data_IF_840571678308
#
_entry.id   IF_840571678308
#
_cell.length_a   1.000
_cell.length_b   1.000
_cell.length_c   1.000
_cell.angle_alpha   90.00
_cell.angle_beta   90.00
_cell.angle_gamma   90.00
#
_symmetry.space_group_name_H-M   'P 1'
#
loop_
_entity.id
_entity.type
_entity.pdbx_description
1 polymer ?
#
# COMPACT_ATOMS: atom_id res chain seq x y z
N UNK A 1 14.22 25.40 2.81
CA UNK A 1 13.06 24.85 2.10
C UNK A 1 13.03 23.67 2.18
N UNK A 2 12.11 22.49 1.63
CA UNK A 2 12.08 21.64 1.84
C UNK A 2 11.62 21.27 -0.15
N UNK A 3 12.46 20.18 -0.64
CA UNK A 3 11.79 19.99 -2.18
C UNK A 3 11.19 18.41 -2.16
N UNK A 4 10.01 18.26 -2.96
CA UNK A 4 9.26 16.72 -2.97
C UNK A 4 10.15 16.54 -4.31
N UNK A 5 10.57 15.03 -4.21
CA UNK A 5 10.97 14.55 -5.60
C UNK A 5 10.70 13.15 -5.73
N UNK A 6 9.31 13.07 -6.57
CA UNK A 6 8.16 11.78 -7.17
C UNK A 6 8.92 10.92 -7.59
N UNK A 7 9.05 9.27 -7.42
CA UNK A 7 9.23 8.46 -8.31
C UNK A 7 8.47 8.60 -9.49
N UNK A 8 8.12 7.98 -10.62
CA UNK A 8 7.89 7.32 -11.88
C UNK A 8 6.09 6.99 -11.24
N UNK A 9 6.74 6.37 -10.35
CA UNK A 9 5.26 5.24 -9.92
C UNK A 9 4.67 5.93 -8.76
N UNK A 10 4.54 7.56 -8.30
CA UNK A 10 4.13 8.12 -7.25
C UNK A 10 4.28 9.64 -7.36
N UNK A 11 3.35 9.57 -8.63
CA UNK A 11 3.74 11.65 -9.15
C UNK A 11 2.31 12.06 -8.89
N UNK A 12 1.36 11.34 -8.48
CA UNK A 12 0.26 11.68 -8.02
C UNK A 12 0.20 12.42 -6.45
N UNK A 13 0.57 11.12 -6.14
CA UNK A 13 0.63 11.31 -4.28
C UNK A 13 2.09 12.42 -4.27
N UNK A 14 3.23 12.13 -4.49
CA UNK A 14 4.13 13.24 -4.34
C UNK A 14 3.88 15.05 -4.28
N UNK A 15 2.71 14.88 -5.75
CA UNK A 15 2.45 16.03 -6.15
C UNK A 15 1.41 16.69 -4.74
N UNK A 16 0.55 15.89 -4.37
CA UNK A 16 -0.33 16.41 -3.30
C UNK A 16 0.30 16.43 -1.80
N UNK A 17 1.62 15.52 -1.42
CA UNK A 17 2.45 16.18 -0.09
C UNK A 17 2.99 16.49 -0.24
N UNK A 18 3.27 17.22 -1.71
CA UNK A 18 4.18 18.95 -1.37
C UNK A 18 2.68 19.86 -1.46
N UNK A 19 1.61 19.83 -1.70
CA UNK A 19 0.82 20.55 -1.22
C UNK A 19 0.59 20.35 0.30
N UNK A 20 0.31 19.68 1.04
CA UNK A 20 0.61 19.20 2.05
C UNK A 20 1.37 20.50 3.06
N UNK A 21 2.36 19.74 2.74
CA UNK A 21 3.74 20.34 3.64
C UNK A 21 4.15 21.94 2.63
N UNK A 22 3.66 22.25 1.71
CA UNK A 22 4.19 23.42 1.50
C UNK A 22 5.25 23.71 0.45
N UNK A 23 5.76 22.39 0.14
CA UNK A 23 7.37 22.11 -0.08
C UNK A 23 6.89 22.50 -1.99
N UNK A 24 8.57 22.81 -2.39
CA UNK A 24 8.63 22.84 -3.79
C UNK A 24 8.47 21.26 -4.29
N UNK A 25 7.80 21.18 -5.57
CA UNK A 25 8.05 19.90 -6.15
C UNK A 25 8.99 20.23 -7.29
N UNK A 26 9.72 19.38 -7.34
CA UNK A 26 10.53 19.16 -8.81
C UNK A 26 10.06 18.44 -9.85
N UNK A 27 10.86 18.21 -11.21
CA UNK A 27 10.31 17.46 -11.91
C UNK A 27 11.03 16.46 -12.50
N UNK A 28 11.71 15.09 -12.25
CA UNK A 28 12.47 14.37 -12.89
C UNK A 28 12.72 14.03 -13.99
N UNK A 29 13.61 13.57 -14.63
CA UNK A 29 13.57 12.78 -16.04
C UNK A 29 13.57 11.70 -15.61
N UNK A 30 12.95 10.32 -16.54
CA UNK A 30 13.09 9.40 -16.45
C UNK A 30 13.52 8.18 -18.28
N UNK A 31 14.37 8.26 -18.47
CA UNK A 31 15.21 7.58 -19.58
C UNK A 31 15.52 6.13 -19.83
N UNK A 32 14.99 5.79 -20.56
CA UNK A 32 15.53 4.09 -20.91
C UNK A 32 16.00 3.73 -22.15
N UNK A 33 17.55 2.89 -21.76
CA UNK A 33 18.51 3.04 -22.78
C UNK A 33 18.20 1.77 -23.60
N UNK A 34 18.45 1.54 -24.88
CA UNK A 34 18.08 0.11 -25.75
C UNK A 34 18.20 -0.95 -25.02
N UNK A 35 19.40 -1.29 -24.74
CA UNK A 35 19.98 -2.37 -23.58
C UNK A 35 18.74 -2.41 -22.33
N UNK A 36 17.63 -1.71 -22.16
CA UNK A 36 16.83 -1.48 -21.10
C UNK A 36 17.10 -1.24 -19.96
N UNK A 37 18.30 -0.76 -19.88
CA UNK A 37 18.68 -0.12 -18.52
C UNK A 37 17.92 1.39 -18.42
N UNK A 38 17.69 1.81 -16.83
CA UNK A 38 16.81 3.07 -16.58
C UNK A 38 17.77 4.30 -16.24
N UNK A 39 17.47 5.20 -16.32
CA UNK A 39 18.19 6.55 -15.83
C UNK A 39 17.15 7.33 -15.44
N UNK A 40 17.00 7.77 -13.73
CA UNK A 40 16.43 8.43 -13.46
C UNK A 40 17.58 9.84 -13.40
N UNK A 41 17.35 10.96 -13.35
CA UNK A 41 17.65 12.17 -12.71
C UNK A 41 16.79 13.33 -12.24
N UNK A 42 17.88 14.27 -11.57
CA UNK A 42 16.76 15.40 -10.94
C UNK A 42 17.11 16.76 -11.93
N UNK A 43 16.52 17.88 -11.85
CA UNK A 43 17.39 19.20 -12.19
C UNK A 43 18.01 19.22 -10.94
N UNK A 44 18.71 20.70 -11.24
CA UNK A 44 19.93 20.98 -9.99
C UNK A 44 18.75 21.49 -8.96
N UNK A 45 19.01 21.43 -8.06
CA UNK A 45 18.19 21.73 -6.23
C UNK A 45 18.79 22.38 -5.59
N UNK A 46 18.22 23.69 -5.45
CA UNK A 46 18.82 24.66 -4.57
C UNK A 46 18.63 24.30 -3.04
N UNK A 47 17.49 23.04 -2.52
CA UNK A 47 17.17 23.28 -1.00
C UNK A 47 18.46 21.89 -0.46
N UNK A 48 19.06 22.32 0.72
CA UNK A 48 19.51 21.53 1.45
C UNK A 48 18.22 19.94 1.79
N UNK A 49 17.12 19.90 2.00
CA UNK A 49 16.21 18.96 2.49
C UNK A 49 15.11 18.25 1.40
N UNK A 50 15.69 17.45 1.33
CA UNK A 50 14.57 16.80 -0.10
C UNK A 50 13.95 15.08 0.97
N UNK A 51 12.62 15.45 0.21
CA UNK A 51 11.65 13.74 0.60
C UNK A 51 11.64 13.51 -0.69
N UNK A 52 12.44 12.07 -1.16
CA UNK A 52 11.87 11.21 -2.25
C UNK A 52 10.16 10.21 -1.63
N UNK A 53 9.85 10.94 -3.05
CA UNK A 53 8.13 9.88 -2.29
C UNK A 53 8.19 8.74 -4.04
N UNK A 54 8.59 7.44 -3.67
CA UNK A 54 8.78 6.71 -4.74
C UNK A 54 8.07 5.34 -4.33
N UNK A 55 7.51 4.64 -4.96
CA UNK A 55 6.58 3.02 -4.57
C UNK A 55 7.20 2.01 -5.13
N UNK A 56 8.25 1.55 -4.51
CA UNK A 56 8.55 0.30 -5.18
C UNK A 56 8.03 -0.95 -5.80
N UNK A 57 7.25 -0.41 -7.42
CA UNK A 57 6.10 -1.86 -7.71
C UNK A 57 6.69 -2.79 -8.64
N UNK A 58 7.93 -2.85 -8.84
CA UNK A 58 9.04 -3.47 -9.80
C UNK A 58 9.92 -2.91 -9.81
N UNK A 59 11.05 -3.94 -10.07
CA UNK A 59 12.61 -4.15 -10.24
C UNK A 59 13.54 -2.51 -10.41
N UNK A 60 12.36 -1.78 -11.85
CA UNK A 60 13.07 -0.89 -12.00
C UNK A 60 12.72 0.57 -11.84
N UNK A 61 10.95 0.67 -10.73
CA UNK A 61 11.39 1.54 -9.93
C UNK A 61 12.22 1.10 -7.99
N UNK A 62 12.77 0.08 -7.53
CA UNK A 62 13.85 0.16 -7.26
C UNK A 62 15.00 0.71 -7.15
N UNK A 63 15.31 0.38 -8.67
CA UNK A 63 16.91 1.07 -9.23
C UNK A 63 16.29 2.65 -9.73
N UNK A 64 15.18 3.03 -10.22
CA UNK A 64 14.61 4.41 -10.09
C UNK A 64 15.08 4.75 -8.97
N UNK A 65 14.51 4.40 -7.57
CA UNK A 65 14.65 5.22 -6.48
C UNK A 65 16.34 5.43 -6.24
N UNK A 66 16.95 4.47 -6.32
CA UNK A 66 18.58 4.24 -5.83
C UNK A 66 19.21 5.45 -6.67
N UNK A 67 18.89 5.75 -8.06
CA UNK A 67 18.94 6.73 -8.95
C UNK A 67 19.04 8.26 -8.20
N UNK A 68 17.62 7.77 -7.78
CA UNK A 68 17.18 9.35 -7.55
C UNK A 68 18.02 9.71 -6.40
N UNK A 69 18.32 8.80 -5.31
CA UNK A 69 18.83 8.82 -3.99
C UNK A 69 20.23 9.71 -4.11
N UNK A 70 21.04 8.66 -5.02
CA UNK A 70 22.05 9.11 -5.97
C UNK A 70 22.42 10.62 -6.17
N UNK A 71 21.62 11.16 -7.70
CA UNK A 71 21.25 12.34 -7.98
C UNK A 71 21.17 13.07 -6.72
N UNK A 72 20.29 13.45 -5.96
CA UNK A 72 19.72 14.51 -4.96
C UNK A 72 21.22 14.45 -4.13
N UNK A 73 21.67 13.72 -3.89
CA UNK A 73 23.31 13.95 -3.23
C UNK A 73 24.23 14.19 -3.84
N UNK A 74 24.34 13.82 -5.66
CA UNK A 74 24.99 14.53 -6.30
C UNK A 74 24.49 16.03 -6.29
N UNK A 75 23.42 16.33 -6.52
CA UNK A 75 23.11 17.68 -6.70
C UNK A 75 23.49 18.51 -4.65
N UNK A 76 23.62 18.11 -3.95
CA UNK A 76 24.64 18.53 -2.90
C UNK A 76 23.41 18.58 -1.82
N UNK A 77 22.39 17.95 -1.95
CA UNK A 77 21.15 17.77 -0.58
C UNK A 77 22.03 17.01 0.62
N UNK A 78 22.10 17.48 1.63
CA UNK A 78 22.30 16.84 3.08
C UNK A 78 21.86 16.07 3.61
N UNK A 79 20.10 16.33 3.47
CA UNK A 79 19.11 15.80 4.41
C UNK A 79 18.27 14.99 3.17
N UNK A 80 18.33 13.92 3.17
CA UNK A 80 17.42 12.88 2.62
C UNK A 80 16.22 11.95 3.22
N UNK A 81 15.27 12.32 2.98
CA UNK A 81 14.01 11.40 3.59
C UNK A 81 13.28 10.68 2.26
N UNK A 82 12.94 8.93 2.41
CA UNK A 82 12.31 8.54 1.89
C UNK A 82 11.48 8.11 1.90
N UNK A 83 10.38 8.66 1.50
CA UNK A 83 9.41 7.86 1.35
C UNK A 83 8.57 6.86 0.30
N UNK A 84 8.10 5.74 1.35
CA UNK A 84 7.98 4.40 0.63
C UNK A 84 6.80 4.07 0.33
N UNK A 85 5.43 4.91 -0.21
CA UNK A 85 3.85 4.26 -0.27
C UNK A 85 4.01 3.09 -0.19
N UNK A 86 4.48 2.48 -1.36
CA UNK A 86 4.14 0.73 -0.86
C UNK A 86 5.74 0.30 -1.46
N UNK A 87 6.12 -0.64 -0.10
CA UNK A 87 7.27 -1.66 -0.60
C UNK A 87 7.38 -2.59 -1.43
N UNK A 88 7.88 -2.91 -2.54
CA UNK A 88 8.37 -3.92 -3.04
C UNK A 88 8.89 -4.95 -2.32
N UNK A 89 8.71 -6.49 -2.64
CA UNK A 89 9.38 -7.43 -1.55
C UNK A 89 8.98 -7.53 0.08
N UNK A 90 8.62 -6.71 0.43
CA UNK A 90 7.94 -6.63 1.97
C UNK A 90 7.14 -8.03 2.38
N UNK A 91 6.95 -8.68 1.17
CA UNK A 91 6.13 -10.05 1.50
C UNK A 91 7.33 -11.18 1.84
N UNK A 92 8.19 -11.01 1.41
CA UNK A 92 9.20 -12.06 1.68
C UNK A 92 10.39 -11.47 2.49
N UNK A 93 9.95 -11.42 4.33
CA UNK A 93 10.29 -10.63 5.68
C UNK A 93 11.24 -12.01 6.12
N UNK A 94 11.18 -13.44 5.46
CA UNK A 94 11.80 -14.59 5.90
C UNK A 94 12.14 -15.34 4.94
N UNK A 95 13.19 -16.16 4.84
CA UNK A 95 13.48 -17.45 4.17
C UNK A 95 12.31 -18.52 4.55
N UNK A 96 11.53 -18.43 3.47
CA UNK A 96 10.12 -19.75 3.77
C UNK A 96 10.89 -21.27 3.18
N UNK A 97 12.12 -21.52 2.46
CA UNK A 97 12.33 -22.65 2.44
C UNK A 97 13.92 -22.34 2.16
N UNK A 98 14.60 -23.45 2.72
CA UNK A 98 16.03 -23.31 2.72
C UNK A 98 16.60 -22.85 1.53
N UNK A 99 17.98 -21.86 1.25
CA UNK A 99 18.36 -21.00 0.81
C UNK A 99 17.98 -20.07 -0.23
N UNK A 100 16.40 -19.56 0.47
CA UNK A 100 16.03 -18.78 0.00
C UNK A 100 16.48 -17.15 0.49
N UNK A 101 17.03 -16.14 0.03
CA UNK A 101 16.69 -14.94 0.71
C UNK A 101 15.82 -14.46 1.44
N UNK A 102 16.15 -13.39 2.03
CA UNK A 102 15.31 -12.30 2.89
C UNK A 102 15.17 -11.47 1.92
N UNK A 103 14.25 -11.36 0.56
CA UNK A 103 14.29 -10.51 0.13
C UNK A 103 13.90 -9.21 0.43
N UNK A 104 12.75 -8.63 1.25
CA UNK A 104 12.66 -7.13 2.09
C UNK A 104 14.51 -6.58 2.69
N UNK A 105 14.92 -7.51 3.26
CA UNK A 105 15.99 -6.93 4.26
C UNK A 105 17.08 -6.69 2.84
N UNK A 106 17.02 -7.49 1.98
CA UNK A 106 17.89 -7.03 0.63
C UNK A 106 17.77 -5.42 0.15
N UNK A 107 16.63 -5.35 -0.13
CA UNK A 107 15.80 -4.39 -0.59
C UNK A 107 15.89 -3.13 0.24
N UNK A 108 15.57 -3.31 1.90
CA UNK A 108 15.68 -2.16 2.87
C UNK A 108 17.34 -1.92 2.78
N UNK A 109 17.91 -3.06 3.31
CA UNK A 109 19.36 -2.15 2.74
C UNK A 109 20.11 -1.42 1.19
N UNK A 110 19.59 -1.85 0.51
CA UNK A 110 19.81 -0.95 -0.63
C UNK A 110 19.31 0.77 -0.47
N UNK A 111 18.14 0.52 -0.61
CA UNK A 111 17.10 2.14 -0.07
C UNK A 111 17.79 2.72 1.00
N UNK A 112 18.60 2.03 1.99
CA UNK A 112 18.69 2.91 3.05
C UNK A 112 20.04 3.64 2.55
N UNK A 113 20.85 3.39 1.91
CA UNK A 113 22.56 3.60 1.25
C UNK A 113 22.26 5.09 1.10
N UNK A 114 21.08 5.94 0.28
CA UNK A 114 21.12 6.87 -0.01
C UNK A 114 20.28 8.02 1.03
N UNK A 115 19.51 7.42 1.88
CA UNK A 115 18.52 8.28 2.57
C UNK A 115 19.35 8.25 4.14
N UNK A 116 18.40 9.08 4.96
CA UNK A 116 18.99 9.70 6.36
C UNK A 116 17.97 9.07 7.08
N UNK A 117 16.82 9.23 6.75
CA UNK A 117 15.14 8.75 7.06
C UNK A 117 14.46 7.92 6.31
N UNK A 118 13.90 6.94 6.59
CA UNK A 118 12.41 6.15 5.59
C UNK A 118 11.20 6.60 6.54
N UNK A 119 10.37 6.73 5.60
CA UNK A 119 8.96 6.53 5.94
C UNK A 119 8.18 5.27 4.96
N UNK A 120 7.53 4.51 5.74
CA UNK A 120 6.64 3.36 5.28
C UNK A 120 5.32 3.50 5.48
N UNK A 121 4.20 2.91 4.61
CA UNK A 121 3.39 3.15 4.98
C UNK A 121 2.74 1.58 4.75
N UNK A 122 1.98 1.60 6.45
CA UNK A 122 1.38 -0.26 6.27
C UNK A 122 2.61 -1.14 5.12
N UNK A 123 3.83 -1.60 5.86
CA UNK A 123 4.23 -2.43 5.07
C UNK A 123 3.56 -3.85 5.80
N UNK A 124 3.69 -4.86 4.36
CA UNK A 124 2.77 -5.96 5.10
C UNK A 124 3.56 -6.90 6.33
N UNK A 125 4.55 -6.52 6.70
CA UNK A 125 4.69 -6.74 8.12
C UNK A 125 5.81 -5.64 8.93
N UNK A 126 5.57 -5.07 9.97
CA UNK A 126 5.72 -4.26 10.63
C UNK A 126 7.46 -4.48 10.71
N UNK A 127 7.55 -5.78 11.05
CA UNK A 127 9.13 -6.23 11.31
C UNK A 127 10.25 -6.02 10.33
N UNK A 128 9.55 -5.52 9.10
CA UNK A 128 10.89 -5.14 7.73
C UNK A 128 11.30 -3.91 8.25
N UNK A 129 10.74 -3.05 9.24
CA UNK A 129 11.39 -1.66 9.38
C UNK A 129 12.58 -2.10 10.34
N UNK A 130 13.17 -2.94 10.51
CA UNK A 130 14.31 -3.29 11.31
C UNK A 130 15.39 -3.41 10.10
N UNK A 131 15.14 -4.10 9.23
CA UNK A 131 16.22 -3.98 7.98
C UNK A 131 17.07 -3.15 7.54
N UNK A 132 16.29 -1.97 7.65
CA UNK A 132 16.49 -0.95 7.44
C UNK A 132 18.26 -0.01 8.23
N UNK A 133 19.21 0.24 7.59
CA UNK A 133 20.28 0.90 8.63
C UNK A 133 19.90 2.25 8.80
N UNK A 134 18.96 3.22 8.57
CA UNK A 134 18.72 4.23 9.28
C UNK A 134 17.52 4.00 9.64
N UNK A 135 16.97 5.24 10.73
CA UNK A 135 15.81 5.34 11.43
C UNK A 135 14.76 5.30 10.20
N UNK A 136 13.57 4.23 10.51
CA UNK A 136 12.15 4.26 10.05
C UNK A 136 11.39 4.69 10.89
N UNK A 137 9.91 5.42 9.86
CA UNK A 137 8.85 5.51 10.68
C UNK A 137 7.86 4.32 9.82
N UNK A 138 7.18 4.03 10.66
CA UNK A 138 5.98 3.43 9.63
C UNK A 138 4.59 4.35 9.98
N UNK A 139 4.20 4.60 8.94
CA UNK A 139 2.34 5.06 9.06
C UNK A 139 1.14 4.31 9.04
N UNK A 140 0.35 4.44 9.55
CA UNK A 140 -1.04 3.78 9.33
C UNK A 140 -2.20 4.36 8.66
N UNK A 141 -2.44 4.20 7.39
CA UNK A 141 -3.47 4.63 6.65
C UNK A 141 -4.69 3.73 6.54
N UNK A 142 -5.16 2.83 7.23
CA UNK A 142 -6.25 1.89 7.52
C UNK A 142 -7.23 3.27 7.89
N UNK A 143 -6.92 3.90 8.67
CA UNK A 143 -8.34 4.97 8.92
C UNK A 143 -8.80 5.91 7.68
N UNK A 144 -8.03 6.03 6.89
CA UNK A 144 -8.36 6.61 5.45
C UNK A 144 -9.45 5.75 4.45
N UNK A 145 -8.89 4.60 5.12
CA UNK A 145 -10.12 3.60 3.78
C UNK A 145 -11.59 3.43 4.28
N UNK A 146 -11.90 4.32 5.19
CA UNK A 146 -13.03 4.46 5.47
C UNK A 146 -13.95 5.53 4.85
N UNK A 147 -13.30 6.49 4.34
CA UNK A 147 -13.50 8.06 3.93
C UNK A 147 -14.18 7.92 2.64
N UNK A 148 -14.20 7.10 1.64
CA UNK A 148 -14.79 7.10 -0.08
C UNK A 148 -16.09 6.14 0.19
N UNK A 149 -16.28 5.44 1.31
CA UNK A 149 -17.47 4.50 1.87
C UNK A 149 -18.93 5.61 1.80
N UNK A 150 -19.88 4.52 1.49
CA UNK A 150 -21.11 5.56 1.63
C UNK A 150 -21.57 5.76 2.97
N UNK A 151 -22.03 7.22 3.29
CA UNK A 151 -22.38 7.55 4.60
C UNK A 151 -23.54 6.81 5.48
N UNK A 152 -24.06 6.22 4.79
CA UNK A 152 -25.54 5.05 5.14
C UNK A 152 -25.45 3.95 4.79
N UNK A 153 -24.08 3.17 4.82
CA UNK A 153 -24.25 1.89 4.84
C UNK A 153 -25.67 1.35 6.07
N UNK A 154 -26.12 -0.04 5.11
CA UNK A 154 -27.30 -0.74 6.02
C UNK A 154 -26.27 -1.93 7.11
N UNK A 155 -26.16 -1.99 8.00
CA UNK A 155 -26.25 -2.72 9.29
C UNK A 155 -24.33 -2.98 9.16
N UNK A 156 -23.43 -2.17 8.57
CA UNK A 156 -22.08 -2.17 8.24
C UNK A 156 -21.34 -3.39 8.83
N UNK A 157 -20.87 -4.70 8.41
CA UNK A 157 -20.07 -5.26 8.46
C UNK A 157 -18.54 -5.12 7.88
N UNK A 158 -17.40 -4.55 8.81
CA UNK A 158 -16.55 -4.72 8.37
C UNK A 158 -15.46 -6.03 8.41
N UNK A 159 -14.90 -6.80 7.16
CA UNK A 159 -14.45 -8.09 7.46
C UNK A 159 -12.97 -7.95 7.07
N UNK A 160 -11.81 -8.40 7.85
CA UNK A 160 -10.69 -8.71 6.84
C UNK A 160 -10.45 -10.10 6.21
N UNK A 161 -9.46 -10.31 5.46
CA UNK A 161 -9.47 -11.87 4.94
C UNK A 161 -8.96 -13.14 5.68
N UNK A 162 -8.29 -12.53 6.95
CA UNK A 162 -7.84 -13.51 7.95
C UNK A 162 -7.69 -12.50 9.23
N UNK A 163 -7.82 -13.61 10.25
CA UNK A 163 -7.27 -12.80 11.44
C UNK A 163 -5.81 -12.41 11.91
N UNK A 164 -4.85 -12.25 10.69
CA UNK A 164 -3.54 -11.60 11.10
C UNK A 164 -4.14 -10.12 10.24
N UNK A 165 -5.34 -9.94 9.61
CA UNK A 165 -5.47 -8.68 9.40
C UNK A 165 -6.86 -7.44 10.00
N UNK A 166 -7.18 -8.01 10.93
CA UNK A 166 -8.51 -7.61 11.48
C UNK A 166 -8.15 -6.16 12.41
N UNK A 167 -6.87 -5.96 12.94
CA UNK A 167 -6.53 -4.45 13.30
C UNK A 167 -7.32 -3.74 12.48
N UNK A 168 -6.34 -4.17 11.07
CA UNK A 168 -6.84 -3.37 9.52
C UNK A 168 -8.66 -2.74 9.43
N UNK A 169 -8.80 -3.97 9.78
CA UNK A 169 -10.65 -3.44 9.73
C UNK A 169 -10.86 -3.18 10.64
N UNK A 170 -10.81 -3.26 12.12
CA UNK A 170 -11.09 -2.50 13.00
C UNK A 170 -10.34 -0.86 13.03
N UNK A 171 -9.78 -0.76 12.51
CA UNK A 171 -8.84 0.64 12.60
C UNK A 171 -10.20 1.72 11.26
N UNK A 172 -10.60 0.54 10.49
CA UNK A 172 -10.99 1.35 9.58
C UNK A 172 -12.73 1.32 9.89
N UNK A 173 -12.97 0.34 10.55
CA UNK A 173 -14.60 0.66 11.33
C UNK A 173 -14.47 1.76 12.05
N UNK A 174 -13.87 1.67 12.80
CA UNK A 174 -13.58 3.18 13.95
C UNK A 174 -13.38 4.22 13.66
N UNK A 175 -12.76 4.59 12.34
CA UNK A 175 -12.76 5.77 11.62
C UNK A 175 -14.39 5.78 10.78
N UNK A 176 -15.05 4.83 9.81
CA UNK A 176 -16.30 4.79 9.99
C UNK A 176 -17.32 5.57 11.33
N UNK A 177 -16.98 4.93 12.23
CA UNK A 177 -17.69 5.28 13.08
C UNK A 177 -18.99 4.27 13.54
N UNK A 178 -18.59 3.26 13.12
CA UNK A 178 -20.54 2.12 13.12
C UNK A 178 -20.20 1.18 12.65
N UNK A 179 -20.97 -0.12 13.26
CA UNK A 179 -20.54 -1.65 12.23
C UNK A 179 -19.95 -2.38 13.02
N UNK A 180 -20.23 -3.38 13.00
CA UNK A 180 -19.26 -4.77 13.31
C UNK A 180 -18.00 -5.16 12.77
N UNK A 181 -17.36 -5.95 13.71
CA UNK A 181 -16.10 -6.02 12.80
C UNK A 181 -16.10 -7.95 12.68
N UNK A 182 -15.31 -8.22 11.49
CA UNK A 182 -15.01 -9.61 11.84
C UNK A 182 -14.07 -10.16 10.65
N UNK A 183 -13.83 -11.22 11.03
CA UNK A 183 -12.67 -11.87 9.73
C UNK A 183 -13.21 -13.17 9.39
N UNK A 184 -12.35 -13.50 8.17
CA UNK A 184 -12.84 -14.79 7.43
C UNK A 184 -12.04 -15.80 7.87
N UNK A 185 -12.27 -17.31 8.62
CA UNK A 185 -12.00 -18.55 8.88
C UNK A 185 -11.39 -19.35 7.89
N UNK A 186 -10.46 -19.63 8.05
CA UNK A 186 -9.59 -20.71 6.29
C UNK A 186 -9.72 -22.07 6.79
N UNK A 187 -10.96 -22.92 6.61
CA UNK A 187 -10.73 -23.96 6.76
C UNK A 187 -10.14 -24.77 5.71
N UNK A 188 -9.07 -25.89 5.97
CA UNK A 188 -8.61 -26.23 4.91
C UNK A 188 -9.32 -27.53 5.01
N UNK A 189 -9.59 -28.74 3.98
CA UNK A 189 -10.26 -29.85 3.80
C UNK A 189 -8.92 -30.90 3.79
N UNK A 190 -8.16 -31.65 4.86
CA UNK A 190 -7.11 -32.20 4.20
C UNK A 190 -7.39 -34.12 3.80
N UNK A 191 -8.41 -33.60 3.31
CA UNK A 191 -9.10 -34.93 2.30
C UNK A 191 -8.93 -34.53 0.96
N UNK A 192 -9.59 -33.26 0.11
CA UNK A 192 -9.49 -33.15 -0.93
C UNK A 192 -8.79 -31.83 -1.24
N UNK A 193 -8.14 -31.63 -0.10
CA UNK A 193 -7.22 -30.40 -0.32
C UNK A 193 -7.87 -29.25 -0.86
N UNK A 194 -9.10 -29.05 -0.67
CA UNK A 194 -10.18 -27.46 -0.87
C UNK A 194 -10.03 -26.66 0.39
N UNK A 195 -9.58 -25.24 0.05
CA UNK A 195 -10.30 -24.23 1.34
C UNK A 195 -11.42 -23.56 0.94
N UNK A 196 -12.08 -23.73 2.23
CA UNK A 196 -13.37 -23.15 2.71
C UNK A 196 -13.01 -21.86 3.60
N UNK A 197 -13.26 -20.82 2.97
CA UNK A 197 -13.60 -19.49 3.24
C UNK A 197 -14.76 -19.01 4.42
N UNK A 198 -15.05 -18.86 5.09
CA UNK A 198 -16.40 -18.35 5.97
C UNK A 198 -15.97 -17.31 6.86
N UNK A 199 -17.18 -16.22 6.84
CA UNK A 199 -16.94 -15.44 8.38
C UNK A 199 -17.09 -16.52 9.51
N UNK A 200 -16.56 -15.64 10.21
CA UNK A 200 -15.84 -16.59 11.59
C UNK A 200 -17.46 -16.20 12.49
N UNK A 201 -17.83 -15.52 12.59
CA UNK A 201 -19.12 -15.53 13.37
C UNK A 201 -20.29 -14.77 12.93
N UNK A 202 -19.97 -13.37 12.21
CA UNK A 202 -21.23 -12.47 12.36
C UNK A 202 -22.05 -12.78 10.53
N UNK A 203 -23.47 -12.80 11.05
CA UNK A 203 -24.88 -12.97 10.25
C UNK A 203 -24.06 -12.21 9.04
N UNK A 204 -23.96 -12.69 7.94
CA UNK A 204 -23.81 -11.20 6.35
C UNK A 204 -24.96 -11.40 5.83
N UNK A 205 -26.27 -11.64 6.32
CA UNK A 205 -27.46 -11.77 5.27
C UNK A 205 -28.07 -10.08 5.68
N UNK A 206 -28.82 -9.67 4.67
CA UNK A 206 -29.08 -8.24 4.62
C UNK A 206 -28.29 -6.79 4.70
N UNK A 207 -26.93 -7.39 4.96
CA UNK A 207 -26.09 -6.45 5.35
C UNK A 207 -25.31 -5.98 4.23
N UNK A 208 -24.94 -4.71 4.54
CA UNK A 208 -23.77 -4.10 3.80
C UNK A 208 -22.31 -4.48 4.07
N UNK A 209 -21.43 -5.11 3.33
CA UNK A 209 -20.27 -5.67 3.93
C UNK A 209 -19.24 -4.95 3.50
N UNK A 210 -18.08 -4.79 3.84
CA UNK A 210 -16.60 -4.26 3.57
C UNK A 210 -15.94 -5.02 3.68
N UNK A 211 -15.13 -5.55 2.33
CA UNK A 211 -13.80 -6.30 3.09
C UNK A 211 -12.66 -5.31 2.92
N UNK A 212 -11.89 -5.57 4.15
CA UNK A 212 -10.73 -4.55 4.22
C UNK A 212 -9.49 -5.17 4.32
N UNK A 213 -8.36 -5.30 3.42
CA UNK A 213 -7.10 -5.51 3.35
C UNK A 213 -5.67 -4.60 3.30
N UNK A 214 -4.44 -5.24 3.49
CA UNK A 214 -3.06 -4.69 3.37
C UNK A 214 -3.26 -4.58 1.85
N UNK A 215 -2.99 -5.35 1.07
CA UNK A 215 -2.99 -5.66 -0.13
C UNK A 215 -3.99 -6.47 -1.26
N UNK A 216 -4.12 -5.95 -2.38
CA UNK A 216 -5.42 -6.45 -3.16
C UNK A 216 -4.40 -6.88 -4.51
N UNK A 217 -3.23 -7.88 -4.35
CA UNK A 217 -2.78 -8.73 -5.66
C UNK A 217 -3.35 -9.17 -6.80
N UNK A 218 -3.62 -9.97 -6.98
CA UNK A 218 -4.18 -10.98 -8.00
C UNK A 218 -5.76 -10.94 -7.92
N UNK A 219 -6.29 -10.50 -6.71
CA UNK A 219 -7.19 -10.53 -6.60
C UNK A 219 -8.32 -11.78 -6.26
N UNK A 220 -7.17 -13.14 -6.42
CA UNK A 220 -7.81 -14.09 -6.18
C UNK A 220 -8.90 -14.57 -5.06
N UNK A 221 -8.09 -14.28 -3.33
CA UNK A 221 -8.51 -14.24 -2.33
C UNK A 221 -9.22 -13.85 -2.06
N UNK A 222 -9.48 -12.40 -2.12
CA UNK A 222 -10.33 -11.20 -2.05
C UNK A 222 -12.04 -11.56 -3.56
N UNK A 223 -11.89 -12.35 -4.72
CA UNK A 223 -13.46 -12.65 -5.37
C UNK A 223 -13.69 -14.09 -4.28
N UNK A 224 -12.77 -14.73 -4.06
CA UNK A 224 -13.58 -15.97 -3.25
C UNK A 224 -14.39 -15.86 -2.42
N UNK A 225 -13.57 -14.17 -1.23
CA UNK A 225 -14.62 -14.14 -0.57
C UNK A 225 -15.57 -13.52 -0.61
N UNK A 226 -15.68 -12.97 -1.84
CA UNK A 226 -16.80 -11.84 -2.33
C UNK A 226 -17.93 -12.70 -2.68
N UNK A 227 -17.31 -13.91 -3.33
CA UNK A 227 -18.38 -14.82 -3.86
C UNK A 227 -19.18 -15.62 -2.69
N UNK A 228 -18.33 -15.68 -1.36
CA UNK A 228 -19.29 -16.12 -0.11
C UNK A 228 -20.05 -15.10 0.38
N UNK A 229 -19.89 -13.98 0.31
CA UNK A 229 -20.62 -12.78 0.73
C UNK A 229 -21.56 -13.09 0.33
N UNK A 230 -21.84 -13.27 -1.19
CA UNK A 230 -22.62 -13.04 -1.78
C UNK A 230 -23.92 -14.01 -1.71
N UNK A 231 -23.36 -15.29 -1.99
CA UNK A 231 -23.80 -16.48 -1.69
C UNK A 231 -24.71 -16.25 -0.25
N UNK A 232 -24.30 -15.74 0.66
CA UNK A 232 -24.58 -15.78 2.16
C UNK A 232 -25.51 -14.53 1.84
N UNK A 233 -25.73 -13.67 1.26
CA UNK A 233 -27.24 -13.00 0.91
C UNK A 233 -26.66 -11.07 1.49
N UNK A 234 -25.17 -11.07 1.30
CA UNK A 234 -25.16 -9.56 1.16
C UNK A 234 -25.98 -8.58 0.75
N UNK A 235 -26.13 -7.50 1.46
CA UNK A 235 -26.80 -6.33 0.12
C UNK A 235 -26.44 -5.62 -0.62
N UNK A 236 -25.12 -4.96 -0.20
CA UNK A 236 -23.61 -5.21 -0.90
C UNK A 236 -22.93 -5.36 -0.38
N UNK A 237 -21.30 -5.29 -1.40
CA UNK A 237 -20.31 -5.76 -0.96
C UNK A 237 -19.31 -4.78 -1.85
N UNK A 238 -18.46 -3.98 -0.87
CA UNK A 238 -16.94 -2.85 -0.88
C UNK A 238 -16.47 -3.46 -0.35
N UNK A 239 -15.13 -3.24 -1.34
CA UNK A 239 -13.82 -3.73 -0.84
C UNK A 239 -12.64 -2.40 -0.70
N UNK A 240 -12.24 -2.38 -0.07
CA UNK A 240 -11.08 -1.43 0.09
C UNK A 240 -9.60 -1.96 0.70
N UNK A 241 -8.67 -1.36 0.15
CA UNK A 241 -7.15 -2.01 0.62
C UNK A 241 -6.56 -0.68 0.38
N UNK A 242 -5.01 -0.79 1.54
CA UNK A 242 -4.43 0.59 1.45
C UNK A 242 -3.50 0.37 0.01
N UNK A 243 -3.21 -1.28 0.17
CA UNK A 243 -1.79 -1.22 -1.23
C UNK A 243 -3.16 -2.08 -2.46
N UNK A 244 -3.58 -1.17 -3.87
CA UNK A 244 -4.48 -1.53 -5.03
C UNK A 244 -3.38 -2.20 -5.53
N UNK A 245 -2.30 -3.19 -5.61
CA UNK A 245 -1.81 -3.74 -6.14
C UNK A 245 -2.37 -4.00 -7.88
N UNK A 246 -3.38 -4.64 -7.78
CA UNK A 246 -4.29 -4.95 -9.07
C UNK A 246 -3.88 -5.35 -10.03
N UNK A 247 -3.27 -6.62 -10.55
CA UNK A 247 -2.14 -6.76 -11.23
C UNK A 247 -3.20 -7.66 -12.38
N UNK A 248 -2.77 -7.98 -13.66
CA UNK A 248 -3.56 -9.13 -14.43
C UNK A 248 -4.91 -8.65 -14.59
N UNK A 249 -5.82 -9.43 -14.05
CA UNK A 249 -7.33 -9.24 -14.30
C UNK A 249 -7.78 -9.19 -13.23
N UNK A 250 -7.23 -8.96 -12.08
CA UNK A 250 -7.73 -8.73 -10.87
C UNK A 250 -8.99 -7.86 -10.26
N UNK A 251 -9.06 -6.61 -11.13
CA UNK A 251 -10.50 -5.79 -11.36
C UNK A 251 -11.84 -7.00 -11.79
N UNK A 252 -11.56 -7.63 -12.77
CA UNK A 252 -12.32 -8.23 -13.29
C UNK A 252 -12.92 -9.60 -12.55
N UNK A 253 -11.75 -9.95 -12.26
CA UNK A 253 -12.15 -11.29 -11.66
C UNK A 253 -13.03 -10.54 -10.04
N UNK A 254 -12.85 -9.91 -9.25
CA UNK A 254 -13.22 -8.80 -8.28
C UNK A 254 -14.97 -8.14 -9.03
N UNK A 255 -15.41 -7.86 -10.28
CA UNK A 255 -16.55 -7.38 -10.86
C UNK A 255 -17.03 -8.43 -10.99
N UNK A 256 -16.61 -9.52 -11.51
CA UNK A 256 -17.41 -11.16 -11.87
C UNK A 256 -17.64 -11.41 -10.90
N UNK A 257 -17.30 -11.44 -9.27
CA UNK A 257 -17.85 -11.99 -8.27
C UNK A 257 -18.97 -11.35 -7.32
N UNK A 258 -19.35 -10.08 -8.02
CA UNK A 258 -20.35 -9.02 -7.72
C UNK A 258 -20.06 -8.27 -6.67
N UNK A 259 -18.91 -7.65 -6.78
CA UNK A 259 -18.39 -6.44 -5.88
C UNK A 259 -19.60 -4.83 -6.25
N UNK A 260 -19.86 -4.47 -5.47
CA UNK A 260 -20.43 -3.33 -5.29
C UNK A 260 -19.56 -1.97 -5.98
N UNK A 261 -18.24 -2.08 -5.55
CA UNK A 261 -17.18 -1.10 -6.07
C UNK A 261 -15.94 -1.64 -4.87
N UNK A 262 -14.99 -1.05 -6.03
CA UNK A 262 -13.10 -1.54 -5.00
C UNK A 262 -12.96 -0.06 -4.70
N UNK A 263 -12.00 0.32 -3.82
CA UNK A 263 -11.15 1.88 -3.24
C UNK A 263 -10.14 1.28 -2.96
N UNK A 264 -9.19 1.96 -3.35
CA UNK A 264 -7.61 1.78 -2.51
C UNK A 264 -7.12 3.54 -2.68
N UNK A 265 -6.00 3.01 -1.73
CA UNK A 265 -4.83 4.35 -1.36
C UNK A 265 -4.50 4.46 -2.90
N UNK A 266 -3.55 5.97 -2.69
CA UNK A 266 -2.58 6.40 -3.76
C UNK A 266 -1.03 5.52 -3.45
N UNK A 267 -0.97 5.20 -2.50
CA UNK A 267 0.43 4.15 -2.21
C UNK A 267 1.07 3.87 -3.49
N UNK A 268 -0.06 3.18 -4.17
CA UNK A 268 -0.09 2.28 -5.60
C UNK A 268 -0.86 3.18 -6.78
N UNK A 269 -0.52 4.28 -7.36
CA UNK A 269 -1.84 5.08 -8.12
C UNK A 269 -2.11 4.37 -9.52
N UNK A 270 -3.63 3.82 -9.51
CA UNK A 270 -4.14 2.72 -10.33
C UNK A 270 -5.55 3.98 -10.10
N UNK A 271 -6.22 3.37 -11.26
CA UNK A 271 -7.93 4.15 -11.55
C UNK A 271 -9.00 3.57 -9.99
N UNK A 272 -8.72 2.86 -9.25
CA UNK A 272 -9.22 2.82 -7.67
C UNK A 272 -9.04 3.87 -6.79
N UNK A 273 -7.80 4.39 -6.80
CA UNK A 273 -7.13 5.12 -5.98
C UNK A 273 -7.51 6.56 -5.39
N UNK A 274 -8.79 6.38 -4.89
CA UNK A 274 -9.88 7.51 -4.37
C UNK A 274 -9.47 8.01 -3.33
N UNK A 275 -8.30 7.61 -2.28
CA UNK A 275 -7.55 7.61 -1.01
C UNK A 275 -6.85 8.40 -1.29
N UNK A 276 -6.10 9.61 -0.95
CA UNK A 276 -4.52 9.90 -0.80
C UNK A 276 -4.46 9.49 0.98
N UNK A 277 -3.12 9.09 1.16
CA UNK A 277 -2.28 9.04 1.90
C UNK A 277 -1.45 10.11 2.13
N UNK A 278 -1.23 11.12 1.49
CA UNK A 278 -0.45 12.71 1.68
C UNK A 278 -0.79 13.25 3.20
N UNK A 279 -2.03 13.19 3.53
CA UNK A 279 -2.38 14.31 4.82
C UNK A 279 -1.69 13.25 5.76
N UNK A 280 -1.69 11.62 5.87
CA UNK A 280 -0.88 11.29 7.15
C UNK A 280 0.45 11.23 7.12
N UNK A 281 1.28 10.78 6.06
CA UNK A 281 2.12 11.31 5.56
C UNK A 281 2.70 12.54 5.99
N UNK A 282 2.24 13.95 5.58
CA UNK A 282 2.29 14.79 5.87
C UNK A 282 2.67 15.44 7.53
N UNK A 283 1.69 14.28 8.54
CA UNK A 283 1.75 14.44 9.72
C UNK A 283 2.46 14.12 10.34
N UNK A 284 3.62 13.05 9.93
CA UNK A 284 4.59 12.45 10.54
C UNK A 284 6.15 13.36 10.15
N UNK A 285 6.22 13.92 8.78
CA UNK A 285 7.17 14.45 8.40
C UNK A 285 7.36 16.20 8.57
N UNK A 286 6.04 16.81 9.41
CA UNK A 286 5.97 17.84 9.97
C UNK A 286 6.40 17.68 11.39
N UNK A 287 6.41 16.74 12.14
CA UNK A 287 7.29 15.97 13.40
C UNK A 287 8.78 16.29 13.42
#
# INVERSE_FOLDING_TARGET
MTTIVPGSTSQALAAQLARELSASLTVPTYDRFPDGETLAAVPSLDDENVIIVASTTSNDAHIELLQLGDAVREAGTTDVTVVIPYMGYARQDQAFNPGQPISARAAARAVSTPADRIVLVNPHEGSVADFFTVPVEIVDAAGQLATPLPETLDQPLFLSPDAGAIELAETTQASYGRGDVDYFEKERDYDTGEIEITPSDASVSGRDVVVVDDIIATGSTMSEAVSVLTDRGANSIYVTCVHPMLVGNALTKLSAAGITRVFGTDTIERPVSDISVAPTIAAVLDN
#
